data_IF_321504145546
#
_entry.id   IF_321504145546
#
_cell.length_a   1.000
_cell.length_b   1.000
_cell.length_c   1.000
_cell.angle_alpha   90.00
_cell.angle_beta   90.00
_cell.angle_gamma   90.00
#
_symmetry.space_group_name_H-M   'P 1'
#
loop_
_entity.id
_entity.type
_entity.pdbx_description
1 polymer ?
#
# COMPACT_ATOMS: atom_id res chain seq x y z
N UNK A 1 -12.18 -13.35 -19.74
CA UNK A 1 -11.27 -13.78 -18.27
C UNK A 1 -12.48 -13.08 -17.70
N UNK A 2 -13.12 -13.37 -16.61
CA UNK A 2 -14.10 -13.08 -15.74
C UNK A 2 -13.55 -12.22 -14.72
N UNK A 3 -13.80 -10.96 -14.41
CA UNK A 3 -13.59 -10.16 -13.56
C UNK A 3 -14.09 -10.34 -12.21
N UNK A 4 -12.12 -10.89 -11.53
CA UNK A 4 -12.06 -10.86 -10.33
C UNK A 4 -12.91 -10.33 -9.14
N UNK A 5 -13.80 -10.68 -8.27
CA UNK A 5 -14.11 -10.29 -7.45
C UNK A 5 -13.30 -9.99 -6.43
N UNK A 6 -13.45 -8.58 -5.99
CA UNK A 6 -13.41 -8.00 -4.92
C UNK A 6 -13.50 -7.90 -3.71
N UNK A 7 -12.67 -8.45 -2.92
CA UNK A 7 -13.47 -8.58 -1.16
C UNK A 7 -13.04 -7.58 -0.86
N UNK A 8 -14.32 -6.83 0.21
CA UNK A 8 -13.33 -5.81 0.91
C UNK A 8 -14.12 -6.16 2.54
N UNK A 9 -13.18 -6.44 3.43
CA UNK A 9 -13.44 -6.66 4.88
C UNK A 9 -12.98 -5.60 5.60
N UNK A 10 -14.10 -4.71 6.28
CA UNK A 10 -13.79 -3.44 6.90
C UNK A 10 -14.05 -3.70 8.54
N UNK A 11 -14.84 -4.84 8.89
CA UNK A 11 -14.86 -5.18 10.22
C UNK A 11 -15.29 -6.46 10.80
N UNK A 12 -15.11 -6.93 11.74
CA UNK A 12 -15.03 -8.40 12.39
C UNK A 12 -15.81 -9.33 12.15
N UNK A 13 -17.43 -8.66 12.30
CA UNK A 13 -18.21 -9.59 11.47
C UNK A 13 -18.01 -9.81 10.26
N UNK A 14 -18.03 -9.04 9.45
CA UNK A 14 -17.52 -9.19 7.75
C UNK A 14 -16.32 -10.36 7.80
N UNK A 15 -15.23 -10.22 8.84
CA UNK A 15 -14.47 -11.09 8.51
C UNK A 15 -14.51 -12.30 8.85
N UNK A 16 -14.98 -12.53 10.08
CA UNK A 16 -15.71 -13.69 10.90
C UNK A 16 -16.24 -14.50 9.44
N UNK A 17 -17.65 -13.75 8.94
CA UNK A 17 -18.44 -14.14 8.48
C UNK A 17 -17.65 -15.09 6.91
N UNK A 18 -16.78 -13.86 6.53
CA UNK A 18 -16.20 -14.40 4.99
C UNK A 18 -15.40 -15.53 5.55
N UNK A 19 -14.34 -16.17 6.85
CA UNK A 19 -13.78 -17.37 7.18
C UNK A 19 -14.38 -18.51 7.00
N UNK A 20 -15.69 -18.25 7.40
CA UNK A 20 -17.19 -19.40 7.62
C UNK A 20 -17.06 -19.60 6.54
N UNK A 21 -17.87 -19.05 5.01
CA UNK A 21 -17.79 -18.92 3.88
C UNK A 21 -16.60 -19.56 3.33
N UNK A 22 -15.29 -19.45 3.63
CA UNK A 22 -14.31 -20.35 2.89
C UNK A 22 -14.44 -21.54 2.92
N UNK A 23 -14.91 -21.76 4.41
CA UNK A 23 -14.71 -23.10 4.71
C UNK A 23 -16.09 -23.88 4.59
N UNK A 24 -17.19 -23.30 4.09
CA UNK A 24 -18.02 -24.19 3.81
C UNK A 24 -18.28 -24.18 2.03
N UNK A 25 -17.12 -23.75 1.76
CA UNK A 25 -17.38 -23.56 0.52
C UNK A 25 -15.74 -23.13 -0.70
N UNK A 26 -15.11 -24.38 -0.37
CA UNK A 26 -13.69 -24.17 -0.36
C UNK A 26 -13.33 -23.61 -2.18
N UNK A 27 -14.67 -24.35 -3.06
CA UNK A 27 -14.52 -23.86 -4.55
C UNK A 27 -14.58 -22.24 -4.99
N UNK A 28 -15.03 -21.22 -3.61
CA UNK A 28 -14.93 -20.01 -4.28
C UNK A 28 -13.22 -19.63 -4.06
N UNK A 29 -12.13 -19.63 -3.40
CA UNK A 29 -11.23 -19.68 -3.39
C UNK A 29 -10.76 -19.26 -4.33
N UNK A 30 -10.29 -20.22 -5.26
CA UNK A 30 -9.75 -19.85 -6.55
C UNK A 30 -10.14 -18.63 -7.03
N UNK A 31 -11.31 -17.99 -7.11
CA UNK A 31 -11.84 -16.69 -7.42
C UNK A 31 -11.59 -15.43 -7.41
N UNK A 32 -10.64 -15.71 -5.55
CA UNK A 32 -10.71 -14.47 -5.02
C UNK A 32 -9.32 -13.88 -5.25
N UNK A 33 -9.18 -12.69 -5.93
CA UNK A 33 -7.82 -11.99 -6.91
C UNK A 33 -7.42 -10.59 -6.15
N UNK A 34 -8.39 -10.45 -5.61
CA UNK A 34 -8.38 -9.15 -4.65
C UNK A 34 -9.11 -9.26 -3.57
N UNK A 35 -7.93 -8.76 -2.08
CA UNK A 35 -8.51 -8.87 -0.79
C UNK A 35 -7.96 -7.74 -0.47
N UNK A 36 -9.12 -7.11 0.71
CA UNK A 36 -9.05 -5.90 1.36
C UNK A 36 -9.27 -6.37 2.93
N UNK A 37 -8.17 -6.57 3.86
CA UNK A 37 -8.46 -7.01 5.60
C UNK A 37 -8.24 -6.10 6.51
N UNK A 38 -8.63 -4.75 6.11
CA UNK A 38 -8.24 -3.48 6.76
C UNK A 38 -8.82 -3.53 7.75
N UNK A 39 -8.99 -3.61 8.95
CA UNK A 39 -9.85 -2.97 10.26
C UNK A 39 -9.45 -2.01 11.24
N UNK A 40 -10.21 -0.73 10.72
CA UNK A 40 -9.98 0.36 11.99
C UNK A 40 -10.21 -0.19 12.97
N UNK A 41 -8.90 0.15 14.11
CA UNK A 41 -9.38 0.07 15.71
C UNK A 41 -9.41 -1.78 15.81
N UNK A 42 -9.30 -2.39 15.44
CA UNK A 42 -9.38 -3.94 16.05
C UNK A 42 -8.35 -5.15 15.72
N UNK A 43 -7.13 -4.29 15.06
CA UNK A 43 -5.68 -5.21 14.20
C UNK A 43 -5.44 -6.02 15.49
N UNK A 44 -6.19 -6.21 16.29
CA UNK A 44 -5.33 -6.96 17.45
C UNK A 44 -6.16 -8.23 18.30
N UNK A 45 -7.48 -7.99 17.40
CA UNK A 45 -8.59 -8.97 17.91
C UNK A 45 -9.02 -10.23 17.01
N UNK A 46 -8.96 -8.98 15.52
CA UNK A 46 -8.86 -9.67 14.21
C UNK A 46 -7.62 -10.67 13.52
N UNK A 47 -6.84 -10.46 14.38
CA UNK A 47 -5.33 -10.83 13.81
C UNK A 47 -5.18 -12.21 12.61
N UNK A 48 -5.97 -13.12 14.03
CA UNK A 48 -5.58 -14.70 13.45
C UNK A 48 -6.75 -14.75 12.61
N UNK A 49 -8.10 -14.23 12.36
CA UNK A 49 -8.59 -14.46 11.57
C UNK A 49 -7.76 -13.90 9.55
N UNK A 50 -7.50 -12.56 9.99
CA UNK A 50 -7.09 -12.03 8.85
C UNK A 50 -6.30 -12.65 8.32
N UNK A 51 -4.51 -13.24 9.12
CA UNK A 51 -3.89 -14.29 8.58
C UNK A 51 -4.64 -15.49 7.90
N UNK A 52 -5.49 -16.07 8.66
CA UNK A 52 -6.33 -17.07 8.67
C UNK A 52 -6.75 -17.46 6.63
N UNK A 53 -7.49 -16.06 6.59
CA UNK A 53 -7.78 -15.56 5.52
C UNK A 53 -7.27 -15.27 4.16
N UNK A 54 -5.92 -14.86 4.79
CA UNK A 54 -4.78 -14.60 3.49
C UNK A 54 -4.69 -15.88 3.00
N UNK A 55 -3.92 -16.67 3.95
CA UNK A 55 -3.17 -17.55 4.10
C UNK A 55 -4.46 -18.78 2.86
N UNK A 56 -5.47 -18.60 2.76
CA UNK A 56 -6.24 -19.77 1.99
C UNK A 56 -6.69 -18.99 1.11
N UNK A 57 -6.73 -17.67 0.86
CA UNK A 57 -6.72 -16.77 -0.44
C UNK A 57 -5.24 -16.90 -0.97
N UNK A 58 -4.68 -17.95 -2.11
CA UNK A 58 -3.48 -18.05 -2.22
C UNK A 58 -3.29 -17.11 -3.83
N UNK A 59 -4.30 -17.18 -4.33
CA UNK A 59 -4.69 -16.43 -5.73
C UNK A 59 -4.53 -15.56 -5.91
N UNK A 60 -4.39 -14.43 -4.92
CA UNK A 60 -4.44 -13.04 -4.99
C UNK A 60 -3.15 -12.36 -6.26
N UNK A 61 -3.67 -11.42 -6.29
CA UNK A 61 -3.13 -10.65 -7.89
C UNK A 61 -2.74 -9.01 -7.02
N UNK A 62 -3.92 -8.44 -5.90
CA UNK A 62 -4.12 -7.36 -4.99
C UNK A 62 -4.40 -7.75 -3.77
N UNK A 63 -3.41 -7.42 -2.76
CA UNK A 63 -3.96 -7.11 -1.42
C UNK A 63 -3.37 -6.16 -0.72
N UNK A 64 -4.95 -5.48 -0.11
CA UNK A 64 -4.45 -4.77 1.26
C UNK A 64 -4.74 -5.31 2.72
N UNK A 65 -3.74 -4.75 3.28
CA UNK A 65 -3.64 -5.84 4.89
C UNK A 65 -3.15 -4.66 5.86
N UNK A 66 -2.80 -5.08 7.14
CA UNK A 66 -2.08 -5.03 7.88
C UNK A 66 -0.73 -4.93 7.63
N UNK A 67 1.11 -4.73 7.71
CA UNK A 67 1.90 -5.05 7.66
C UNK A 67 2.15 -6.34 8.91
N UNK A 68 1.67 -6.22 10.04
CA UNK A 68 1.85 -7.55 11.02
C UNK A 68 1.28 -8.74 10.59
N UNK A 69 0.55 -8.84 9.81
CA UNK A 69 -0.81 -9.62 9.56
C UNK A 69 -0.05 -10.23 7.80
N UNK A 70 0.17 -9.04 7.16
CA UNK A 70 1.02 -9.53 6.23
C UNK A 70 2.69 -10.55 6.32
N UNK A 71 2.99 -10.19 7.41
CA UNK A 71 4.45 -10.77 8.03
C UNK A 71 4.26 -12.30 8.33
N UNK A 72 3.13 -12.27 9.18
CA UNK A 72 2.48 -13.39 9.85
C UNK A 72 2.63 -14.13 8.71
N UNK A 73 1.84 -13.99 7.63
CA UNK A 73 0.67 -15.06 6.88
C UNK A 73 2.30 -15.13 5.73
N UNK A 74 2.83 -14.77 5.60
CA UNK A 74 4.22 -15.43 4.75
C UNK A 74 5.26 -16.32 5.58
N UNK A 75 5.25 -16.05 6.52
CA UNK A 75 6.41 -16.50 7.55
C UNK A 75 5.97 -17.64 8.20
N UNK A 76 4.69 -18.47 8.18
CA UNK A 76 4.31 -19.57 8.58
C UNK A 76 4.51 -20.61 7.91
N UNK A 77 5.21 -20.71 7.32
CA UNK A 77 5.27 -22.40 6.44
C UNK A 77 6.58 -22.36 5.65
N UNK A 78 6.93 -23.43 4.93
CA UNK A 78 8.09 -23.74 4.18
C UNK A 78 8.16 -22.84 2.37
N UNK A 79 6.66 -23.14 2.21
CA UNK A 79 5.78 -22.56 1.08
C UNK A 79 5.27 -21.55 0.94
N UNK A 80 6.40 -20.36 -0.42
CA UNK A 80 5.62 -18.91 -0.71
C UNK A 80 4.17 -19.30 -1.28
N UNK A 81 3.18 -19.11 -0.81
CA UNK A 81 1.90 -19.29 -1.50
C UNK A 81 1.38 -18.05 -2.54
N UNK A 82 2.14 -16.98 -2.19
CA UNK A 82 1.61 -15.95 -3.04
C UNK A 82 2.11 -15.20 -3.77
N UNK A 83 2.01 -16.37 -5.12
CA UNK A 83 3.20 -16.35 -6.20
C UNK A 83 2.53 -15.25 -7.15
N UNK A 84 1.71 -14.98 -7.14
CA UNK A 84 0.57 -13.99 -8.00
C UNK A 84 0.48 -12.48 -7.48
N UNK A 85 0.59 -11.90 -6.65
CA UNK A 85 0.27 -10.92 -5.93
C UNK A 85 1.34 -10.02 -6.07
N UNK A 86 0.82 -8.83 -7.22
CA UNK A 86 2.22 -8.17 -7.13
C UNK A 86 1.64 -6.75 -7.46
N UNK A 87 0.27 -6.24 -6.50
CA UNK A 87 -0.20 -5.28 -6.14
C UNK A 87 -0.96 -5.46 -4.27
N UNK A 88 0.19 -4.56 -4.22
CA UNK A 88 0.18 -4.76 -2.08
C UNK A 88 -0.60 -3.17 -1.62
N UNK A 89 -1.39 -3.34 -0.97
CA UNK A 89 -1.39 -1.99 -0.16
C UNK A 89 -1.39 -2.23 1.32
N UNK A 90 -0.30 -1.50 2.08
CA UNK A 90 -0.06 -2.12 3.35
C UNK A 90 -0.77 -0.32 4.32
N UNK A 91 -1.19 -1.12 5.23
CA UNK A 91 -2.06 0.32 6.51
C UNK A 91 -1.21 -0.13 7.73
N UNK A 92 -0.24 1.12 8.38
CA UNK A 92 0.45 1.37 8.91
C UNK A 92 1.75 2.36 9.33
N UNK A 93 1.32 3.01 10.53
CA UNK A 93 2.14 3.93 10.76
C UNK A 93 3.73 3.36 11.05
N UNK A 94 4.12 2.53 11.20
CA UNK A 94 5.57 1.95 11.03
C UNK A 94 5.58 0.69 10.49
N UNK A 95 6.54 0.50 9.47
CA UNK A 95 6.88 -0.72 8.75
C UNK A 95 8.08 -0.91 9.03
N UNK A 96 8.98 -2.16 9.34
CA UNK A 96 10.28 -3.05 9.76
C UNK A 96 10.37 -3.33 8.97
N UNK A 97 10.87 -3.12 7.15
CA UNK A 97 10.97 -3.41 6.26
C UNK A 97 12.17 -4.95 6.03
N UNK A 98 13.08 -4.64 7.20
CA UNK A 98 13.90 -5.45 7.33
C UNK A 98 13.13 -6.80 7.84
N UNK A 99 12.48 -7.14 8.83
CA UNK A 99 11.52 -8.26 8.81
C UNK A 99 11.12 -9.02 7.78
N UNK A 100 10.67 -8.19 6.72
CA UNK A 100 10.33 -8.38 5.69
C UNK A 100 11.56 -9.23 4.49
N UNK A 101 12.50 -8.42 4.54
CA UNK A 101 13.32 -8.67 3.37
C UNK A 101 14.56 -9.83 4.01
N UNK A 102 14.30 -10.12 5.00
CA UNK A 102 14.93 -11.19 6.10
C UNK A 102 14.29 -12.69 6.28
N UNK A 103 13.11 -12.79 5.42
CA UNK A 103 12.34 -13.49 5.83
C UNK A 103 12.37 -14.41 4.13
N UNK A 104 12.61 -15.25 3.71
CA UNK A 104 12.77 -15.56 2.48
C UNK A 104 11.81 -15.58 1.66
N UNK A 105 10.02 -16.09 2.00
CA UNK A 105 9.19 -15.19 1.40
C UNK A 105 8.55 -14.24 1.30
N UNK A 106 9.20 -13.24 2.14
CA UNK A 106 9.02 -11.65 2.23
C UNK A 106 9.77 -11.16 0.99
N UNK A 107 11.16 -11.80 0.99
CA UNK A 107 11.96 -11.17 -0.16
C UNK A 107 11.24 -11.78 -1.28
N UNK A 108 10.59 -13.13 -1.40
CA UNK A 108 10.09 -13.36 -2.66
C UNK A 108 8.47 -12.52 -3.25
N UNK A 109 8.31 -12.12 -2.00
CA UNK A 109 6.97 -11.46 -1.93
C UNK A 109 7.03 -9.88 -2.76
N UNK A 110 8.39 -9.16 -2.32
CA UNK A 110 8.06 -8.17 -2.15
C UNK A 110 9.73 -8.16 -3.97
N UNK A 111 9.56 -8.99 -4.19
CA UNK A 111 10.51 -8.87 -5.45
C UNK A 111 9.92 -9.49 -6.69
N UNK A 112 8.34 -9.39 -6.36
CA UNK A 112 7.33 -9.81 -7.57
C UNK A 112 6.35 -8.46 -7.24
N UNK A 113 6.52 -7.75 -6.56
CA UNK A 113 5.55 -6.83 -6.46
C UNK A 113 5.83 -5.87 -7.72
N UNK A 114 4.78 -5.40 -8.40
CA UNK A 114 4.89 -4.64 -9.66
C UNK A 114 4.41 -2.98 -8.80
N UNK A 115 3.12 -3.04 -7.92
CA UNK A 115 2.80 -1.63 -7.07
C UNK A 115 3.12 -2.06 -5.94
N UNK A 116 3.37 -0.57 -5.30
CA UNK A 116 3.04 -0.61 -3.61
C UNK A 116 2.45 0.39 -3.40
N UNK A 117 1.25 0.43 -2.71
CA UNK A 117 0.49 1.64 -1.74
C UNK A 117 1.27 1.59 -0.55
N UNK A 118 1.38 2.63 0.37
CA UNK A 118 1.72 2.65 1.81
C UNK A 118 0.73 3.67 2.28
N UNK A 119 0.13 3.39 3.78
CA UNK A 119 -0.87 4.52 3.78
C UNK A 119 -0.34 4.41 5.51
N UNK A 120 0.38 5.68 6.07
CA UNK A 120 1.32 5.88 7.39
C UNK A 120 1.96 6.83 7.26
N UNK A 121 2.33 7.08 8.19
CA UNK A 121 3.02 8.30 8.88
C UNK A 121 4.66 7.10 8.24
N UNK A 122 5.21 7.94 7.50
CA UNK A 122 7.01 7.84 7.13
C UNK A 122 7.06 8.69 8.54
N UNK A 123 7.58 7.30 9.66
CA UNK A 123 8.40 8.06 10.75
C UNK A 123 9.88 8.68 10.81
N UNK A 124 9.58 10.23 10.64
CA UNK A 124 10.72 11.05 10.50
C UNK A 124 11.83 11.03 11.38
N UNK A 125 11.69 10.06 12.65
CA UNK A 125 12.76 9.80 13.00
C UNK A 125 13.61 9.81 12.67
N UNK A 126 14.67 10.19 12.74
CA UNK A 126 16.39 10.47 12.06
C UNK A 126 17.03 8.89 12.93
N UNK A 127 16.81 8.45 13.45
CA UNK A 127 17.18 7.44 13.87
C UNK A 127 16.60 5.78 13.39
N UNK A 128 15.57 6.15 12.76
CA UNK A 128 14.80 4.89 12.05
C UNK A 128 15.64 4.33 10.96
N UNK A 129 16.87 3.41 10.97
CA UNK A 129 17.45 2.86 9.61
C UNK A 129 16.05 1.47 9.41
N UNK A 130 15.11 1.27 10.22
CA UNK A 130 14.58 0.31 10.00
C UNK A 130 13.40 1.09 9.34
N UNK A 131 13.16 2.23 8.83
CA UNK A 131 12.46 2.79 7.88
C UNK A 131 12.67 3.06 6.27
N UNK A 132 13.84 2.57 5.92
CA UNK A 132 14.27 2.60 4.97
C UNK A 132 13.63 1.35 4.13
N UNK A 133 12.98 2.39 3.08
CA UNK A 133 12.24 1.17 1.79
C UNK A 133 13.28 0.91 1.04
N UNK A 134 12.97 -0.45 0.98
CA UNK A 134 14.54 -1.47 -0.03
C UNK A 134 13.91 -1.48 -1.27
N UNK A 135 15.43 -1.55 -2.04
CA UNK A 135 15.28 -1.57 -3.62
C UNK A 135 14.32 -2.84 -4.04
N UNK A 136 13.51 -2.22 -4.42
CA UNK A 136 12.19 -3.61 -5.15
C UNK A 136 12.13 -3.99 -6.66
N UNK A 137 13.03 -4.99 -7.20
CA UNK A 137 13.27 -5.10 -8.72
C UNK A 137 12.38 -4.92 -9.44
N UNK A 138 11.28 -5.39 -9.38
CA UNK A 138 9.67 -5.67 -10.14
C UNK A 138 9.10 -3.72 -10.31
N UNK A 139 9.35 -3.50 -8.89
CA UNK A 139 8.80 -2.74 -8.58
C UNK A 139 8.25 -1.25 -10.11
N UNK A 140 7.08 -1.10 -10.34
CA UNK A 140 7.40 -0.20 -11.45
C UNK A 140 6.57 1.46 -11.07
N UNK A 141 5.88 1.46 -9.54
CA UNK A 141 5.18 2.61 -9.53
C UNK A 141 5.06 2.05 -7.81
N UNK A 142 5.09 3.26 -7.04
CA UNK A 142 4.63 3.18 -5.23
C UNK A 142 3.97 4.59 -5.21
N UNK A 143 3.19 4.40 -3.95
CA UNK A 143 2.73 5.55 -3.60
C UNK A 143 2.60 5.29 -1.90
N UNK A 144 2.52 6.30 -1.06
CA UNK A 144 2.85 6.98 -0.22
C UNK A 144 2.08 7.98 0.33
N UNK A 145 1.23 7.74 1.20
CA UNK A 145 0.52 8.60 2.30
C UNK A 145 0.33 9.12 2.85
N UNK A 146 1.92 10.49 3.26
CA UNK A 146 1.98 11.10 4.14
C UNK A 146 1.06 11.89 5.40
N UNK A 147 -0.35 11.79 4.80
CA UNK A 147 -0.89 12.72 5.86
C UNK A 147 -1.01 14.18 6.37
N UNK A 148 -0.71 14.64 7.19
CA UNK A 148 -0.12 15.84 7.25
C UNK A 148 1.03 16.47 7.81
N UNK A 149 2.21 15.29 7.31
CA UNK A 149 3.53 15.80 7.56
C UNK A 149 4.05 16.45 6.44
N UNK A 150 4.83 17.72 6.82
CA UNK A 150 5.18 18.86 5.66
C UNK A 150 6.49 18.33 5.02
N UNK A 151 7.49 17.37 5.78
CA UNK A 151 8.72 17.06 5.28
C UNK A 151 9.29 15.71 5.39
N UNK A 152 10.17 15.42 4.10
CA UNK A 152 9.95 14.09 3.76
C UNK A 152 11.89 14.04 4.24
N UNK A 153 11.95 12.74 4.46
CA UNK A 153 13.24 12.51 4.73
C UNK A 153 14.07 11.76 3.04
N UNK A 154 14.75 12.50 2.38
CA UNK A 154 15.51 11.74 1.31
C UNK A 154 15.97 10.30 1.49
N UNK A 155 16.92 10.09 2.46
CA UNK A 155 17.26 8.71 2.94
C UNK A 155 16.55 7.66 3.19
N UNK A 156 15.14 7.93 3.06
CA UNK A 156 14.40 7.10 3.54
C UNK A 156 13.88 5.86 1.66
N UNK A 157 14.01 6.57 0.89
CA UNK A 157 13.71 6.68 -0.87
C UNK A 157 15.47 6.25 -1.69
N UNK A 158 16.78 6.47 -0.59
CA UNK A 158 18.00 6.15 -1.29
C UNK A 158 17.79 4.59 -1.96
N UNK A 159 17.27 3.63 -1.23
CA UNK A 159 17.11 2.19 -1.95
C UNK A 159 16.00 2.31 -2.86
N UNK A 160 14.90 2.92 -2.87
CA UNK A 160 14.21 2.92 -3.62
C UNK A 160 14.37 3.17 -4.76
N UNK A 161 14.98 4.64 -4.84
CA UNK A 161 15.53 5.00 -6.23
C UNK A 161 16.19 3.81 -6.84
N UNK A 162 16.57 2.92 -6.98
CA UNK A 162 17.96 2.07 -7.09
C UNK A 162 16.59 0.98 -7.74
N UNK A 163 15.82 1.01 -7.75
CA UNK A 163 15.04 -0.07 -8.43
C UNK A 163 15.23 0.04 -9.74
N UNK A 164 15.17 -0.65 -10.81
CA UNK A 164 15.44 -0.78 -12.38
C UNK A 164 14.01 -0.31 -12.72
N UNK A 165 12.91 -1.04 -12.85
CA UNK A 165 11.89 -0.91 -13.76
C UNK A 165 11.04 0.49 -12.54
N UNK A 166 11.65 1.15 -11.47
CA UNK A 166 10.34 2.26 -11.10
C UNK A 166 10.26 3.26 -12.15
N UNK A 167 9.22 3.61 -12.06
CA UNK A 167 8.85 4.61 -13.30
C UNK A 167 8.06 5.74 -12.54
N UNK A 168 7.62 5.68 -11.39
CA UNK A 168 7.13 6.79 -11.03
C UNK A 168 6.45 6.66 -8.95
N UNK A 169 7.05 7.42 -8.37
CA UNK A 169 6.31 7.37 -6.90
C UNK A 169 6.01 8.49 -6.74
N UNK A 170 4.73 8.54 -5.92
CA UNK A 170 3.24 9.41 -5.38
C UNK A 170 3.46 9.59 -4.24
N UNK A 171 3.57 10.84 -3.62
CA UNK A 171 3.10 11.32 -2.50
C UNK A 171 2.18 11.54 -2.36
N UNK A 172 1.24 10.87 -1.41
CA UNK A 172 -0.30 12.04 -1.25
C UNK A 172 -0.15 12.61 0.25
N UNK A 173 -0.82 13.68 0.21
CA UNK A 173 -0.44 14.81 1.06
C UNK A 173 -2.10 15.93 1.12
N UNK A 174 -2.19 15.97 2.67
CA UNK A 174 -3.70 16.28 2.97
C UNK A 174 -2.53 17.90 3.15
N UNK A 175 -1.60 18.62 2.98
CA UNK A 175 -1.50 20.10 2.77
C UNK A 175 -1.81 20.88 1.67
N UNK A 176 -1.88 21.92 1.62
CA UNK A 176 -2.40 23.10 0.81
C UNK A 176 -1.74 24.10 0.78
N UNK A 177 -1.76 25.33 -0.69
CA UNK A 177 -0.88 25.95 -0.71
C UNK A 177 0.93 25.79 -0.31
N UNK A 178 1.19 27.08 -0.25
CA UNK A 178 2.85 26.95 0.21
C UNK A 178 3.25 25.74 0.64
N UNK A 179 2.68 24.99 1.75
CA UNK A 179 3.18 24.19 2.71
C UNK A 179 3.15 22.48 1.54
N UNK A 180 2.23 22.61 0.27
CA UNK A 180 2.12 21.72 -0.61
C UNK A 180 3.33 21.85 -1.63
N UNK A 181 3.49 22.85 -2.23
CA UNK A 181 4.51 23.48 -2.87
C UNK A 181 6.00 23.17 -2.24
N UNK A 182 5.73 23.46 -1.27
CA UNK A 182 7.47 23.34 -0.58
C UNK A 182 8.02 21.90 -0.44
N UNK A 183 6.73 20.94 0.19
CA UNK A 183 7.06 19.34 0.16
C UNK A 183 6.85 19.25 -1.36
N UNK A 184 6.08 19.48 -2.18
CA UNK A 184 6.72 18.85 -4.01
C UNK A 184 8.34 19.57 -4.37
N UNK A 185 8.78 20.52 -3.98
CA UNK A 185 9.79 20.88 -4.43
C UNK A 185 10.67 19.71 -4.19
N UNK A 186 10.78 19.73 -2.41
CA UNK A 186 11.59 18.86 -1.66
C UNK A 186 11.52 17.32 -2.38
N UNK A 187 10.56 17.03 -2.72
CA UNK A 187 10.56 15.32 -3.74
C UNK A 187 10.95 15.43 -4.98
N UNK A 188 10.92 16.80 -5.38
CA UNK A 188 11.67 16.71 -6.91
C UNK A 188 12.90 16.12 -6.70
N UNK A 189 13.58 17.25 -5.65
CA UNK A 189 14.80 17.26 -5.08
C UNK A 189 15.68 15.74 -4.82
N UNK A 190 14.15 14.99 -4.51
CA UNK A 190 15.15 13.36 -4.27
C UNK A 190 15.21 12.48 -5.98
N UNK A 191 14.12 12.93 -6.72
CA UNK A 191 14.40 12.35 -7.82
C UNK A 191 13.26 12.53 -8.79
N UNK A 192 13.10 12.55 -10.19
CA UNK A 192 12.71 13.40 -11.19
C UNK A 192 10.88 12.75 -10.99
N UNK A 193 11.33 10.98 -10.99
CA UNK A 193 9.84 10.48 -11.31
C UNK A 193 9.26 10.71 -9.56
N UNK A 194 9.72 11.47 -9.27
CA UNK A 194 8.37 11.49 -7.67
C UNK A 194 7.48 13.15 -8.17
N UNK A 195 6.36 12.68 -7.33
CA UNK A 195 5.07 13.80 -7.90
C UNK A 195 4.52 13.90 -6.62
N UNK A 196 4.06 14.87 -5.82
CA UNK A 196 2.99 15.13 -4.93
C UNK A 196 1.87 15.04 -6.02
N UNK A 197 0.51 14.30 -4.97
CA UNK A 197 -1.26 14.80 -4.93
C UNK A 197 -1.89 15.23 -3.53
N UNK A 198 -2.39 16.26 -4.03
CA UNK A 198 -3.57 16.39 -2.81
C UNK A 198 -4.58 15.78 -2.50
N UNK A 199 -4.82 15.07 -1.37
CA UNK A 199 -6.14 14.50 -0.94
C UNK A 199 -6.64 15.22 -0.94
N UNK A 200 -8.17 15.18 -1.32
CA UNK A 200 -9.76 15.78 -1.17
C UNK A 200 -10.09 15.05 -0.45
N UNK A 201 -10.93 16.07 0.53
CA UNK A 201 -11.41 15.64 2.03
C UNK A 201 -12.76 14.59 2.19
N UNK A 202 -12.85 13.69 0.79
CA UNK A 202 -13.93 12.61 0.39
C UNK A 202 -12.90 11.25 0.04
N UNK A 203 -11.43 11.25 0.20
CA UNK A 203 -11.11 10.52 -0.58
C UNK A 203 -10.91 9.55 0.59
N UNK A 204 -11.34 8.13 0.18
CA UNK A 204 -11.13 6.76 1.10
C UNK A 204 -10.31 6.14 0.01
N UNK A 205 -9.41 5.47 1.01
CA UNK A 205 -7.94 4.52 0.69
C UNK A 205 -8.82 3.04 -0.12
N UNK A 206 -9.67 2.97 0.53
CA UNK A 206 -10.84 1.75 0.08
C UNK A 206 -11.16 1.66 -1.41
N UNK A 207 -11.33 2.88 -1.29
CA UNK A 207 -12.61 3.24 -2.41
C UNK A 207 -11.61 3.65 -3.78
N UNK A 208 -10.16 3.99 -3.45
CA UNK A 208 -8.79 4.35 -4.38
C UNK A 208 -8.90 2.67 -4.62
N UNK A 209 -8.77 2.12 -3.64
CA UNK A 209 -8.14 0.88 -4.04
C UNK A 209 -8.91 -0.12 -5.30
N UNK A 210 -10.43 -0.19 -4.85
CA UNK A 210 -11.10 -0.78 -5.21
C UNK A 210 -11.03 0.17 -7.12
N UNK A 211 -10.90 1.41 -6.89
CA UNK A 211 -11.06 1.80 -8.48
C UNK A 211 -9.68 1.59 -9.06
N UNK A 212 -9.18 1.51 -8.26
CA UNK A 212 -7.67 1.18 -9.25
C UNK A 212 -7.38 0.12 -9.62
N UNK A 213 -8.67 -1.43 -8.98
CA UNK A 213 -8.75 -2.84 -9.75
C UNK A 213 -9.46 -2.53 -11.18
N UNK A 214 -10.46 -1.53 -11.22
CA UNK A 214 -11.03 -0.98 -12.54
C UNK A 214 -10.32 -0.84 -13.80
N UNK A 215 -9.72 0.73 -12.64
CA UNK A 215 -8.62 0.94 -14.38
C UNK A 215 -7.12 1.75 -13.44
N UNK A 216 -6.45 0.40 -13.60
CA UNK A 216 -4.69 0.44 -12.80
C UNK A 216 -4.41 1.42 -12.77
N UNK A 217 -4.92 2.70 -14.08
CA UNK A 217 -3.97 3.89 -14.47
C UNK A 217 -4.67 4.93 -14.01
N UNK A 218 -5.86 4.91 -13.41
CA UNK A 218 -6.70 6.07 -13.84
C UNK A 218 -5.59 6.92 -12.60
N UNK A 219 -5.30 6.77 -11.38
CA UNK A 219 -4.79 7.09 -10.15
C UNK A 219 -3.07 7.79 -10.74
N UNK A 220 -2.67 7.15 -11.62
CA UNK A 220 -1.16 7.71 -11.69
C UNK A 220 -1.28 8.46 -13.47
N UNK A 221 -2.35 8.43 -13.63
CA UNK A 221 -2.77 9.53 -15.11
C UNK A 221 -3.33 10.57 -14.07
N UNK A 222 -4.25 10.60 -13.42
CA UNK A 222 -3.87 12.17 -12.58
C UNK A 222 -3.04 12.40 -11.88
N UNK A 223 -2.28 11.58 -11.38
CA UNK A 223 -0.96 11.97 -10.54
C UNK A 223 -0.64 13.39 -11.92
N UNK A 224 0.29 12.51 -12.95
CA UNK A 224 0.78 13.04 -13.64
C UNK A 224 -0.08 14.38 -14.31
N UNK A 225 -1.10 14.47 -14.31
CA UNK A 225 -2.00 15.78 -14.60
C UNK A 225 -2.01 16.72 -13.41
N UNK A 226 -1.58 16.34 -12.13
CA UNK A 226 -1.70 17.51 -11.53
C UNK A 226 -0.24 17.46 -10.75
N UNK A 227 0.61 17.32 -11.10
CA UNK A 227 2.00 17.33 -11.18
C UNK A 227 2.35 18.81 -11.84
N UNK A 228 1.72 19.31 -12.65
CA UNK A 228 1.84 20.76 -13.32
C UNK A 228 0.76 21.56 -12.96
N UNK A 229 -0.38 21.38 -12.12
CA UNK A 229 -1.49 22.17 -11.63
C UNK A 229 -0.65 22.91 -10.26
N UNK A 230 -1.07 23.73 -10.17
CA UNK A 230 -0.85 25.12 -9.23
C UNK A 230 -1.37 24.13 -8.00
N UNK A 231 -1.06 23.98 -6.70
CA UNK A 231 -1.42 23.55 -5.47
C UNK A 231 -3.57 24.63 -4.90
N UNK A 232 -4.18 23.50 -4.44
CA UNK A 232 -5.44 24.17 -4.36
C UNK A 232 -4.88 25.08 -3.12
N UNK A 233 -5.60 26.10 -3.26
CA UNK A 233 -5.79 27.04 -2.40
C UNK A 233 -6.73 26.87 -0.59
N UNK A 234 -6.02 27.06 0.20
CA UNK A 234 -6.42 26.86 1.35
C UNK A 234 -8.23 27.47 1.47
N UNK A 235 -9.21 26.10 1.55
CA UNK A 235 -10.26 26.16 1.79
C UNK A 235 -10.72 27.46 3.02
N UNK A 236 -11.34 28.84 2.89
CA UNK A 236 -11.49 29.37 3.42
C UNK A 236 -12.44 29.03 4.81
N UNK A 237 -11.45 29.42 5.86
CA UNK A 237 -11.83 29.15 7.24
C UNK A 237 -12.96 29.91 7.93
N UNK A 238 -14.25 28.69 7.41
CA UNK A 238 -15.39 29.34 8.12
C UNK A 238 -15.77 29.08 9.63
#
# INVERSE_FOLDING_TARGET
>A
MLAGVSIILTNERQLASFEDLLKARPEVIPYIRSLWTICPGSVRRVHKTCVNIINTCIHLRALACHPHVLLESISRGPDFKHTRCVDLTMIEFRVTWNSFMQSPNGAKLFNQLQRLHFIGALDNSAWANWAVIPKLDNLSRASIAMGSHKQIQPSLFAQLIKSPKLQQVVITTRLHGEDQQMLSNAVQDIDDRFGVIHRRRRWKESNLWHESLQDPNRFWNQAKEEKYLPPPPRPNAK
#
